data_IF_718947810966
#
_entry.id   IF_718947810966
#
_cell.length_a   1.000
_cell.length_b   1.000
_cell.length_c   1.000
_cell.angle_alpha   90.00
_cell.angle_beta   90.00
_cell.angle_gamma   90.00
#
_symmetry.space_group_name_H-M   'P 1'
#
loop_
_entity.id
_entity.type
_entity.pdbx_description
1 polymer ?
#
# COMPACT_ATOMS: atom_id res chain seq x y z
N UNK A 1 -6.18 -9.16 6.97
CA UNK A 1 -6.52 -8.34 5.63
C UNK A 1 -6.59 -7.05 5.65
N UNK A 2 -7.94 -7.18 6.07
CA UNK A 2 -8.77 -5.39 6.56
C UNK A 2 -7.70 -4.16 6.87
N UNK A 3 -6.86 -4.36 7.48
CA UNK A 3 -6.36 -3.29 8.21
C UNK A 3 -5.08 -2.82 7.08
N UNK A 4 -4.43 -3.58 5.90
CA UNK A 4 -3.44 -2.83 4.99
C UNK A 4 -4.12 -2.13 3.85
N UNK A 5 -5.41 -2.94 3.64
CA UNK A 5 -6.32 -2.22 2.54
C UNK A 5 -6.69 -1.06 3.27
N UNK A 6 -7.18 -0.60 4.30
CA UNK A 6 -7.70 0.45 5.30
C UNK A 6 -6.53 1.25 5.17
N UNK A 7 -5.54 0.94 5.62
CA UNK A 7 -4.08 1.72 5.51
C UNK A 7 -3.92 1.98 3.91
N UNK A 8 -3.97 1.71 3.07
CA UNK A 8 -3.58 2.30 1.87
C UNK A 8 -4.69 2.67 1.60
N UNK A 9 -6.08 2.75 1.73
CA UNK A 9 -7.13 3.97 1.37
C UNK A 9 -6.88 5.22 1.82
N UNK A 10 -5.99 5.75 2.71
CA UNK A 10 -5.46 7.21 3.12
C UNK A 10 -4.76 7.79 1.81
N UNK A 11 -3.36 7.01 1.82
CA UNK A 11 -2.26 7.79 1.02
C UNK A 11 -2.97 7.51 -0.45
N UNK A 12 -3.80 7.10 -0.88
CA UNK A 12 -4.33 6.73 -2.38
C UNK A 12 -5.32 7.90 -2.64
N UNK A 13 -6.05 8.02 -1.69
CA UNK A 13 -7.58 9.25 -1.82
C UNK A 13 -6.50 10.38 -1.36
N UNK A 14 -6.09 10.81 -0.41
CA UNK A 14 -5.24 12.09 -0.19
C UNK A 14 -4.73 12.70 -1.26
N UNK A 15 -3.61 11.80 -2.24
CA UNK A 15 -2.96 11.75 -3.11
C UNK A 15 -4.18 12.20 -4.60
N UNK A 16 -5.08 11.74 -4.55
CA UNK A 16 -5.97 12.25 -5.83
C UNK A 16 -6.89 13.29 -5.23
N UNK A 17 -6.97 13.56 -3.92
CA UNK A 17 -7.70 14.45 -3.59
C UNK A 17 -7.10 15.95 -3.69
N UNK A 18 -5.49 15.67 -3.97
CA UNK A 18 -4.46 16.45 -3.66
C UNK A 18 -4.50 17.41 -5.26
N UNK A 19 -4.56 15.98 -6.33
CA UNK A 19 -4.24 16.35 -7.68
C UNK A 19 -5.57 17.04 -8.35
N UNK A 20 -6.97 16.94 -7.64
CA UNK A 20 -7.72 17.41 -8.06
C UNK A 20 -8.51 19.14 -7.28
N UNK A 21 -7.21 19.07 -6.84
CA UNK A 21 -7.24 20.85 -6.04
C UNK A 21 -7.81 21.30 -6.42
N UNK A 22 -7.28 22.01 -7.25
CA UNK A 22 -7.70 23.14 -8.49
C UNK A 22 -9.16 23.23 -8.93
N UNK A 23 -9.35 21.64 -9.27
CA UNK A 23 -10.84 21.78 -10.22
C UNK A 23 -11.94 21.72 -8.67
N UNK A 24 -11.33 21.35 -7.64
CA UNK A 24 -12.51 21.25 -6.51
C UNK A 24 -12.53 22.69 -5.92
N UNK A 25 -11.70 23.45 -6.43
CA UNK A 25 -11.32 24.92 -5.75
C UNK A 25 -12.45 25.65 -6.38
N UNK A 26 -11.91 25.16 -7.88
CA UNK A 26 -13.23 25.99 -8.93
C UNK A 26 -14.66 25.64 -9.02
N UNK A 27 -14.73 24.36 -8.52
CA UNK A 27 -16.36 24.21 -8.45
C UNK A 27 -16.49 24.64 -7.02
N UNK A 28 -16.41 25.05 -6.21
CA UNK A 28 -16.72 25.37 -4.89
C UNK A 28 -16.10 24.61 -4.19
N UNK A 29 -16.24 23.03 -3.75
CA UNK A 29 -15.81 22.15 -3.11
C UNK A 29 -14.57 22.19 -2.17
N UNK A 30 -15.56 22.03 -0.72
CA UNK A 30 -14.58 21.53 0.62
C UNK A 30 -13.87 20.51 0.73
N UNK A 31 -12.50 19.86 0.01
CA UNK A 31 -11.70 18.71 0.10
C UNK A 31 -10.96 19.09 1.24
N UNK A 32 -10.43 17.93 1.74
CA UNK A 32 -9.68 18.10 3.14
C UNK A 32 -8.32 18.52 2.31
N UNK A 33 -7.81 18.26 1.21
CA UNK A 33 -6.67 18.96 0.15
C UNK A 33 -6.99 20.57 0.17
N UNK A 34 -7.80 21.06 0.29
CA UNK A 34 -8.13 22.42 -0.24
C UNK A 34 -8.52 23.50 1.29
N UNK A 35 -8.93 22.84 2.06
CA UNK A 35 -9.07 23.40 3.72
C UNK A 35 -8.12 23.39 4.35
N UNK A 36 -7.27 21.84 4.53
CA UNK A 36 -6.36 22.01 5.40
C UNK A 36 -4.96 20.72 4.88
N UNK A 37 -4.36 21.47 3.85
CA UNK A 37 -3.55 20.57 3.43
C UNK A 37 -2.26 19.94 4.00
N UNK A 38 -2.11 21.14 5.35
CA UNK A 38 -0.89 20.74 6.00
C UNK A 38 -1.36 19.05 6.75
N UNK A 39 -2.47 18.70 7.05
CA UNK A 39 -3.19 17.59 7.73
C UNK A 39 -3.14 16.64 6.77
N UNK A 40 -3.59 16.57 5.46
CA UNK A 40 -3.84 15.40 4.14
C UNK A 40 -2.46 15.12 3.98
N UNK A 41 -1.45 15.81 4.08
CA UNK A 41 0.04 15.88 3.69
C UNK A 41 0.82 14.20 4.99
N UNK A 42 0.04 14.80 6.59
CA UNK A 42 0.76 14.49 7.36
C UNK A 42 0.09 13.15 7.54
N UNK A 43 -1.16 13.36 7.21
CA UNK A 43 -1.92 11.60 7.28
C UNK A 43 -1.65 10.50 6.52
N UNK A 44 -1.59 11.17 5.22
CA UNK A 44 -1.11 10.10 3.89
C UNK A 44 0.42 9.53 4.06
N UNK A 45 1.52 10.54 5.04
CA UNK A 45 2.58 9.82 5.46
C UNK A 45 2.87 8.85 6.73
N UNK A 46 1.75 9.52 7.35
CA UNK A 46 1.50 8.43 8.54
C UNK A 46 0.85 7.16 8.39
N UNK A 47 0.16 7.02 7.28
CA UNK A 47 -0.52 5.32 6.72
C UNK A 47 0.32 4.92 5.62
N UNK A 48 1.08 5.71 5.09
CA UNK A 48 2.48 4.77 4.35
C UNK A 48 3.54 4.33 5.85
N UNK A 49 4.04 5.03 6.41
CA UNK A 49 4.59 4.33 7.75
C UNK A 49 3.85 2.98 8.17
N UNK A 50 2.65 3.41 9.10
CA UNK A 50 1.72 2.27 8.91
C UNK A 50 1.39 1.33 8.58
N UNK A 51 1.77 1.65 6.69
CA UNK A 51 1.67 -0.04 5.99
C UNK A 51 2.98 -0.42 6.28
N UNK A 52 4.24 0.36 6.30
CA UNK A 52 5.69 -0.59 6.69
C UNK A 52 5.23 -1.90 8.28
N UNK A 53 4.75 -1.20 9.77
CA UNK A 53 4.05 -1.41 10.76
C UNK A 53 3.78 -2.63 10.14
N UNK A 54 2.47 -2.37 9.57
CA UNK A 54 1.87 -3.46 9.67
C UNK A 54 2.37 -4.84 8.75
N UNK A 55 2.85 -4.02 7.99
CA UNK A 55 3.72 -5.44 6.99
C UNK A 55 4.52 -6.72 8.16
N UNK A 56 5.34 -5.73 8.44
CA UNK A 56 6.11 -6.40 9.80
C UNK A 56 5.57 -6.99 10.99
N UNK A 57 4.38 -6.46 11.27
CA UNK A 57 3.74 -7.03 12.12
C UNK A 57 2.77 -8.22 11.72
N UNK A 58 2.39 -8.26 10.20
CA UNK A 58 1.66 -9.59 9.43
C UNK A 58 2.42 -10.74 9.82
N UNK A 59 3.47 -11.16 9.81
CA UNK A 59 4.11 -12.41 9.86
C UNK A 59 4.29 -13.14 11.52
N UNK A 60 4.37 -11.83 12.37
CA UNK A 60 4.16 -11.95 13.74
C UNK A 60 2.74 -12.40 14.62
N UNK A 61 2.00 -12.26 13.93
CA UNK A 61 -0.02 -12.25 13.81
C UNK A 61 0.15 -13.84 13.53
N UNK A 62 1.08 -14.73 13.03
CA UNK A 62 1.06 -15.90 12.46
C UNK A 62 0.03 -15.85 10.83
N UNK A 63 -0.15 -14.52 10.28
CA UNK A 63 -1.18 -14.97 9.10
C UNK A 63 -0.62 -15.21 7.71
N UNK A 64 0.78 -14.52 7.67
CA UNK A 64 1.56 -15.03 6.65
C UNK A 64 3.01 -15.37 7.13
N UNK A 65 3.45 -16.31 5.48
CA UNK A 65 5.04 -16.52 5.86
C UNK A 65 6.16 -15.43 6.23
N UNK A 66 7.36 -16.43 7.07
CA UNK A 66 8.46 -15.18 6.63
C UNK A 66 8.36 -14.38 5.55
N UNK A 67 8.72 -15.48 3.93
CA UNK A 67 9.26 -14.65 3.55
C UNK A 67 8.45 -13.19 2.70
N UNK A 68 7.00 -13.25 3.36
CA UNK A 68 5.88 -11.82 3.09
C UNK A 68 6.70 -11.01 3.60
N UNK A 69 6.90 -10.33 4.57
CA UNK A 69 7.63 -9.37 5.13
C UNK A 69 9.07 -9.25 3.73
N UNK A 70 10.02 -9.79 3.98
CA UNK A 70 10.99 -9.47 2.66
C UNK A 70 10.88 -9.09 2.01
N UNK A 71 9.67 -9.91 1.28
CA UNK A 71 8.91 -8.96 -0.63
C UNK A 71 8.45 -7.89 -0.31
N UNK A 72 7.72 -7.66 0.67
CA UNK A 72 6.87 -6.82 0.83
C UNK A 72 7.82 -5.35 1.19
N UNK A 73 8.93 -5.78 1.92
CA UNK A 73 9.83 -4.34 2.51
C UNK A 73 10.05 -3.32 1.36
N UNK A 74 10.51 -3.92 0.32
CA UNK A 74 11.50 -3.03 -0.63
C UNK A 74 9.85 -1.83 -1.05
N UNK A 75 8.69 -2.23 -1.53
CA UNK A 75 7.76 -2.18 -2.11
C UNK A 75 6.37 -0.93 -1.00
N UNK A 76 7.18 -1.37 0.41
CA UNK A 76 6.24 -0.25 1.21
C UNK A 76 7.24 0.66 1.49
N UNK A 77 9.11 0.28 1.88
CA UNK A 77 9.70 1.07 1.68
C UNK A 77 9.52 2.47 0.62
N UNK A 78 8.89 1.99 -0.76
CA UNK A 78 8.90 2.81 -1.82
C UNK A 78 7.35 3.75 -1.63
N UNK A 79 6.46 3.00 -1.47
CA UNK A 79 5.37 4.33 -0.94
C UNK A 79 5.58 5.15 0.14
N UNK A 80 6.01 4.93 0.73
CA UNK A 80 6.45 5.23 2.17
C UNK A 80 7.49 6.81 1.40
N UNK A 81 8.57 6.39 0.42
CA UNK A 81 9.25 6.85 0.29
C UNK A 81 8.63 8.35 -0.88
N UNK A 82 7.66 8.16 -1.71
CA UNK A 82 7.09 8.79 -2.35
C UNK A 82 6.35 9.48 -1.46
N UNK A 83 5.46 8.86 -0.43
CA UNK A 83 4.95 9.86 0.58
C UNK A 83 5.69 10.74 1.77
N UNK A 84 7.14 10.40 1.67
CA UNK A 84 7.66 11.63 2.01
C UNK A 84 8.07 12.60 1.48
N UNK A 85 8.37 12.71 0.07
CA UNK A 85 8.56 13.09 -0.95
C UNK A 85 7.26 14.37 -1.55
N UNK A 86 5.98 13.25 -1.39
CA UNK A 86 4.73 14.02 -1.40
C UNK A 86 4.75 15.48 -0.63
N UNK A 87 4.90 15.04 0.82
CA UNK A 87 4.89 15.48 2.28
C UNK A 87 5.52 16.88 1.94
N UNK A 88 7.17 16.22 1.59
CA UNK A 88 7.83 17.79 1.40
C UNK A 88 7.41 18.63 0.32
N UNK A 89 7.66 17.73 -1.46
CA UNK A 89 7.37 18.80 -2.10
C UNK A 89 5.71 19.41 -2.53
N UNK A 90 5.34 18.79 -2.15
CA UNK A 90 3.38 19.08 -1.99
C UNK A 90 3.10 19.32 -3.07
N UNK A 91 3.40 18.77 -4.33
CA UNK A 91 3.38 19.29 -6.08
C UNK A 91 2.34 18.26 -6.18
N UNK A 92 1.76 18.47 -7.69
CA UNK A 92 0.80 18.10 -8.41
C UNK A 92 1.54 16.88 -8.89
N UNK A 93 2.64 16.91 -9.40
CA UNK A 93 3.57 15.40 -9.62
C UNK A 93 4.07 14.42 -8.85
N UNK A 94 4.23 14.84 -7.57
CA UNK A 94 4.34 13.89 -6.25
C UNK A 94 3.45 13.45 -6.18
N UNK A 95 1.97 13.95 -6.08
CA UNK A 95 0.88 13.47 -5.63
C UNK A 95 0.38 12.25 -6.86
N UNK A 96 0.64 12.83 -8.18
CA UNK A 96 0.23 12.03 -9.16
C UNK A 96 1.03 10.46 -9.14
N UNK A 97 2.53 10.81 -8.96
CA UNK A 97 3.20 9.76 -8.68
C UNK A 97 2.89 8.71 -7.38
N UNK A 98 2.79 9.13 -6.38
CA UNK A 98 1.93 8.38 -5.28
C UNK A 98 0.71 7.42 -5.61
N UNK A 99 -0.46 8.30 -6.14
CA UNK A 99 -1.20 7.96 -6.58
C UNK A 99 -1.15 6.58 -7.87
N UNK A 100 -0.20 6.59 -8.40
CA UNK A 100 0.00 5.77 -9.44
C UNK A 100 0.64 4.69 -8.70
N UNK A 101 1.53 4.83 -7.92
CA UNK A 101 2.47 3.80 -6.87
C UNK A 101 1.25 3.17 -6.32
N UNK A 102 0.73 4.02 -5.73
CA UNK A 102 -0.48 3.05 -4.44
C UNK A 102 -1.21 2.32 -5.43
N UNK A 103 -1.85 2.52 -6.74
CA UNK A 103 -2.19 1.81 -7.57
C UNK A 103 -1.93 0.50 -7.84
N UNK A 104 -0.03 0.89 -8.51
CA UNK A 104 0.12 -0.42 -8.78
C UNK A 104 0.60 -1.31 -7.08
N UNK A 105 0.98 -0.98 -6.33
CA UNK A 105 1.02 -1.24 -4.75
C UNK A 105 -0.09 -2.20 -4.59
N UNK A 106 -1.25 -2.17 -4.77
CA UNK A 106 -2.54 -2.91 -4.56
C UNK A 106 -2.34 -4.25 -4.96
N UNK A 107 -2.24 -4.34 -6.60
CA UNK A 107 -2.36 -5.75 -7.29
C UNK A 107 -0.97 -6.42 -7.10
N UNK A 108 0.51 -5.70 -6.79
CA UNK A 108 1.50 -6.48 -6.35
C UNK A 108 1.40 -6.78 -4.89
N UNK A 109 0.78 -6.42 -3.97
CA UNK A 109 0.41 -6.85 -3.09
C UNK A 109 -0.44 -7.60 -2.91
N UNK A 110 -1.41 -7.91 -3.67
CA UNK A 110 -2.53 -8.63 -3.43
C UNK A 110 -2.03 -10.07 -4.15
N UNK A 111 -1.39 -9.99 -4.94
CA UNK A 111 -0.29 -10.87 -5.81
C UNK A 111 0.26 -11.54 -4.58
N UNK A 112 1.37 -10.96 -4.24
CA UNK A 112 2.37 -11.16 -3.14
C UNK A 112 1.42 -12.26 -2.11
N UNK A 113 -0.53 -11.97 -1.80
CA UNK A 113 -0.55 -13.02 -0.49
C UNK A 113 -1.36 -14.17 -1.04
N UNK A 114 -1.68 -13.47 -2.59
CA UNK A 114 -2.04 -15.17 -3.58
C UNK A 114 -0.76 -15.98 -3.14
N UNK A 115 0.54 -15.65 -3.97
CA UNK A 115 1.86 -16.68 -3.75
C UNK A 115 2.34 -17.01 -2.56
N UNK A 116 1.99 -16.35 -1.42
CA UNK A 116 2.52 -16.39 0.35
C UNK A 116 1.20 -17.62 0.21
N UNK A 117 0.00 -17.46 0.30
CA UNK A 117 -0.89 -18.46 0.65
C UNK A 117 -0.40 -19.73 -0.35
N UNK A 118 -0.12 -19.84 -0.59
CA UNK A 118 0.94 -21.38 -2.07
C UNK A 118 2.27 -21.28 -1.39
N UNK A 119 2.39 -21.70 -0.19
CA UNK A 119 3.29 -22.67 1.13
C UNK A 119 2.61 -23.98 1.30
N UNK A 120 1.34 -23.99 0.78
CA UNK A 120 0.84 -25.30 1.02
C UNK A 120 -0.03 -26.18 0.11
N UNK A 121 -0.41 -25.52 -0.90
CA UNK A 121 -0.72 -26.25 -2.44
C UNK A 121 0.25 -27.07 -3.19
N UNK A 122 1.41 -26.12 -2.73
CA UNK A 122 2.80 -26.67 -3.75
C UNK A 122 3.47 -28.05 -3.18
N UNK A 123 2.83 -27.76 -1.95
CA UNK A 123 4.00 -28.83 -0.91
C UNK A 123 3.17 -30.38 -0.84
N UNK A 124 1.64 -29.99 -1.51
CA UNK A 124 0.71 -31.32 -1.25
C UNK A 124 0.57 -31.85 -2.44
N UNK A 125 0.73 -30.76 -3.49
CA UNK A 125 0.51 -31.61 -4.95
C UNK A 125 1.88 -32.35 -5.49
N UNK A 126 3.06 -31.84 -4.70
CA UNK A 126 4.20 -32.71 -4.95
C UNK A 126 4.30 -33.97 -4.26
N UNK A 127 3.52 -34.07 -3.29
CA UNK A 127 3.89 -34.78 -2.04
C UNK A 127 2.64 -35.97 -2.63
N UNK A 128 1.56 -35.62 -2.97
CA UNK A 128 0.58 -36.72 -3.79
C UNK A 128 1.42 -36.79 -5.07
N UNK A 129 1.55 -36.37 -5.51
CA UNK A 129 2.32 -36.72 -6.68
C UNK A 129 3.44 -37.54 -6.69
N UNK A 130 4.60 -37.89 -5.81
CA UNK A 130 5.44 -38.41 -5.34
C UNK A 130 4.37 -39.82 -4.57
N UNK A 131 3.39 -39.92 -4.12
CA UNK A 131 3.13 -40.83 -3.51
C UNK A 131 1.97 -41.84 -4.57
N UNK A 132 1.45 -41.34 -5.39
CA UNK A 132 1.37 -42.15 -6.81
C UNK A 132 2.09 -42.97 -7.63
N UNK A 133 3.45 -42.35 -7.60
CA UNK A 133 4.39 -42.71 -7.99
C UNK A 133 5.48 -43.53 -7.08
N UNK A 134 5.21 -44.13 -6.20
CA UNK A 134 5.52 -45.40 -5.54
C UNK A 134 4.71 -46.56 -5.16
#
# INVERSE_FOLDING_TARGET
>A
MGAILYSWQFPHFNALSWNLREDYSRGGYRMMSVTHPDMCRRVALRHCLGLIGLSTLAPALDVTTWNFPIISLPINLYISYLGYRFYRDADRNSARKLFFCSLWHLPTLLLLMLTCKKSLVGKKEKTEALQEAS
#
